data_IF_311180095023
#
_entry.id   IF_311180095023
#
_cell.length_a   1.000
_cell.length_b   1.000
_cell.length_c   1.000
_cell.angle_alpha   90.00
_cell.angle_beta   90.00
_cell.angle_gamma   90.00
#
_symmetry.space_group_name_H-M   'P 1'
#
loop_
_entity.id
_entity.type
_entity.pdbx_description
1 polymer ?
#
# COMPACT_ATOMS: atom_id res chain seq x y z
N UNK A 1 -18.88 1.09 12.43
CA UNK A 1 -19.64 0.01 11.30
C UNK A 1 -19.58 1.55 10.16
N UNK A 2 -18.43 1.90 9.64
CA UNK A 2 -18.41 2.87 8.51
C UNK A 2 -19.13 1.71 6.92
N UNK A 3 -18.91 2.88 6.08
CA UNK A 3 -20.02 2.23 4.62
C UNK A 3 -19.38 1.10 4.09
N UNK A 4 -17.65 0.75 4.34
CA UNK A 4 -16.67 -0.32 3.65
C UNK A 4 -17.46 -1.74 4.71
N UNK A 5 -17.32 -1.82 5.90
CA UNK A 5 -17.52 -2.53 6.88
C UNK A 5 -19.06 -2.89 6.60
N UNK A 6 -20.11 -2.23 6.39
CA UNK A 6 -21.13 -2.63 6.32
C UNK A 6 -21.08 -3.03 4.68
N UNK A 7 -21.15 -2.81 3.65
CA UNK A 7 -21.09 -3.18 2.45
C UNK A 7 -20.26 -4.75 2.49
N UNK A 8 -19.24 -4.85 2.50
CA UNK A 8 -18.40 -6.02 3.00
C UNK A 8 -19.31 -7.15 3.94
N UNK A 9 -19.60 -6.88 5.29
CA UNK A 9 -20.38 -7.59 5.66
C UNK A 9 -21.71 -8.63 4.95
N UNK A 10 -22.82 -7.32 4.20
CA UNK A 10 -23.38 -7.78 2.90
C UNK A 10 -23.22 -8.67 2.21
N UNK A 11 -21.81 -9.05 1.69
CA UNK A 11 -21.14 -9.60 0.78
C UNK A 11 -20.27 -10.80 1.59
N UNK A 12 -20.69 -11.00 2.65
CA UNK A 12 -19.50 -12.15 3.26
C UNK A 12 -18.05 -11.69 3.48
N UNK A 13 -17.62 -10.70 3.28
CA UNK A 13 -15.74 -9.95 3.11
C UNK A 13 -16.04 -9.76 4.80
N UNK A 14 -14.86 -10.09 4.87
CA UNK A 14 -13.97 -9.83 6.07
C UNK A 14 -13.23 -8.19 6.11
N UNK A 15 -13.00 -7.38 7.09
CA UNK A 15 -12.26 -6.10 6.84
C UNK A 15 -11.72 -5.95 8.15
N UNK A 16 -10.40 -5.67 7.90
CA UNK A 16 -9.08 -5.48 9.13
C UNK A 16 -8.87 -4.07 8.90
N UNK A 17 -8.19 -3.84 9.81
CA UNK A 17 -7.18 -2.10 9.84
C UNK A 17 -6.29 -2.63 10.69
N UNK A 18 -5.16 -1.95 9.73
CA UNK A 18 -3.94 -2.26 9.76
C UNK A 18 -3.32 -0.92 10.48
N UNK A 19 -2.09 -0.32 11.26
CA UNK A 19 -1.94 0.21 11.48
C UNK A 19 -0.76 0.92 10.00
N UNK A 20 -1.16 1.89 9.40
CA UNK A 20 -0.72 2.49 8.25
C UNK A 20 1.13 3.08 8.20
N UNK A 21 1.65 2.70 9.15
CA UNK A 21 2.86 3.74 9.97
C UNK A 21 4.04 2.88 9.01
N UNK A 22 4.57 3.61 7.73
CA UNK A 22 5.56 3.16 6.83
C UNK A 22 5.29 2.27 5.88
N UNK A 23 4.03 1.66 5.76
CA UNK A 23 3.30 1.27 4.31
C UNK A 23 3.83 2.20 3.55
N UNK A 24 3.75 3.37 3.33
CA UNK A 24 3.94 4.50 1.99
C UNK A 24 5.27 5.10 1.63
N UNK A 25 5.74 4.21 2.46
CA UNK A 25 7.45 4.23 1.88
C UNK A 25 8.07 2.89 2.26
N UNK A 26 7.42 1.69 2.13
CA UNK A 26 7.90 0.79 1.93
C UNK A 26 8.42 0.13 0.54
N UNK A 27 9.01 -0.41 -0.34
CA UNK A 27 8.27 -1.50 -1.16
C UNK A 27 7.64 -2.79 -1.02
N UNK A 28 6.64 -2.76 -1.14
CA UNK A 28 5.54 -3.92 -1.57
C UNK A 28 6.34 -5.16 -1.93
N UNK A 29 7.35 -4.99 -2.70
CA UNK A 29 7.89 -6.61 -3.70
C UNK A 29 9.28 -6.84 -2.42
N UNK A 30 10.37 -5.79 -1.90
CA UNK A 30 11.58 -6.30 -1.31
C UNK A 30 10.97 -5.93 0.34
N UNK A 31 10.15 -5.36 0.67
CA UNK A 31 10.42 -4.85 2.12
C UNK A 31 11.14 -3.52 2.33
N UNK A 32 11.75 -2.68 1.32
CA UNK A 32 12.82 -1.71 1.80
C UNK A 32 12.09 -0.54 1.66
N UNK A 33 12.39 0.04 2.92
CA UNK A 33 12.02 1.42 3.35
C UNK A 33 13.18 2.27 2.49
N UNK A 34 12.55 3.51 1.81
CA UNK A 34 13.23 4.51 1.08
C UNK A 34 12.11 5.81 1.33
N UNK A 35 12.56 6.79 1.47
CA UNK A 35 11.71 8.25 1.81
C UNK A 35 11.47 9.03 0.06
N UNK A 36 13.24 8.24 -0.78
CA UNK A 36 12.55 8.98 -2.44
C UNK A 36 12.44 7.83 -2.98
N UNK A 37 11.89 6.69 -3.02
CA UNK A 37 11.35 5.97 -3.86
C UNK A 37 9.62 6.52 -4.51
N UNK A 38 9.31 7.50 -3.70
CA UNK A 38 8.41 8.76 -4.49
C UNK A 38 8.88 9.68 -5.23
N UNK A 39 9.25 9.24 -6.58
CA UNK A 39 9.48 10.53 -7.18
C UNK A 39 8.86 11.39 -7.75
N UNK A 40 7.65 11.33 -8.19
CA UNK A 40 6.38 12.13 -8.56
C UNK A 40 4.88 11.26 -8.32
N UNK A 41 3.83 12.53 -8.16
CA UNK A 41 2.84 11.93 -7.78
C UNK A 41 2.56 10.76 -9.40
N UNK A 42 2.21 9.30 -8.72
CA UNK A 42 1.80 8.31 -9.36
C UNK A 42 3.29 7.47 -10.23
N UNK A 43 4.43 8.08 -9.36
CA UNK A 43 5.61 7.19 -9.95
C UNK A 43 6.08 6.99 -8.68
N UNK A 44 6.55 5.56 -8.69
CA UNK A 44 7.34 4.86 -7.22
C UNK A 44 8.14 3.59 -7.99
N UNK A 45 8.81 4.53 -7.52
CA UNK A 45 10.72 3.48 -7.97
C UNK A 45 11.47 2.80 -6.66
N UNK A 46 11.72 1.60 -6.39
CA UNK A 46 12.77 1.07 -5.25
C UNK A 46 13.95 1.50 -6.21
N UNK A 47 14.84 1.76 -5.39
CA UNK A 47 15.82 1.60 -5.73
C UNK A 47 17.21 0.34 -5.30
N UNK A 48 16.32 -0.30 -4.43
CA UNK A 48 17.00 -1.50 -4.00
C UNK A 48 16.60 -2.78 -4.88
N UNK A 49 14.95 -2.81 -5.16
CA UNK A 49 15.04 -3.77 -6.39
C UNK A 49 14.35 -3.79 -7.62
N UNK A 50 14.44 -2.60 -7.63
CA UNK A 50 14.05 -1.65 -9.24
C UNK A 50 12.46 -1.71 -9.69
N UNK A 51 11.76 -2.19 -8.77
CA UNK A 51 10.19 -2.48 -9.40
C UNK A 51 10.11 -0.98 -9.63
N UNK A 52 8.97 -0.70 -10.51
CA UNK A 52 8.43 0.58 -10.75
C UNK A 52 6.91 0.30 -10.88
N UNK A 53 6.18 1.18 -9.92
CA UNK A 53 4.56 0.89 -9.80
C UNK A 53 3.69 2.31 -9.67
N UNK A 54 2.64 2.26 -9.62
CA UNK A 54 2.09 3.43 -9.08
C UNK A 54 2.08 3.53 -7.59
N UNK A 55 2.37 4.89 -7.01
CA UNK A 55 2.48 4.95 -5.49
C UNK A 55 1.62 4.32 -4.94
N UNK A 56 0.47 4.48 -5.23
CA UNK A 56 -0.93 3.71 -4.73
C UNK A 56 -1.12 2.80 -5.10
N UNK A 57 -0.66 1.79 -5.59
CA UNK A 57 -0.72 0.47 -6.21
C UNK A 57 0.37 -0.20 -5.36
N UNK A 58 2.09 0.48 -5.05
CA UNK A 58 2.73 0.20 -3.89
C UNK A 58 2.20 0.05 -2.70
N UNK A 59 1.95 1.29 -2.72
CA UNK A 59 0.63 1.79 -0.84
C UNK A 59 -0.06 0.47 -0.70
N UNK A 60 -1.33 0.78 -1.53
CA UNK A 60 -2.46 -0.91 -1.70
C UNK A 60 -1.94 -2.15 -1.43
N UNK A 61 -0.41 -2.51 -1.75
CA UNK A 61 0.02 -3.88 -1.69
C UNK A 61 0.72 -3.51 -0.47
N UNK A 62 1.53 -3.00 0.13
CA UNK A 62 2.15 -2.59 1.20
C UNK A 62 1.27 -3.14 2.35
N UNK A 63 0.19 -3.06 2.60
CA UNK A 63 -0.88 -2.93 3.40
C UNK A 63 -2.08 -4.06 3.33
N UNK A 64 -1.47 -5.21 2.82
CA UNK A 64 -2.05 -6.85 2.12
C UNK A 64 -2.29 -7.16 3.44
#
# INVERSE_FOLDING_TARGET
MNLIEYKARERGIEVEQRDERGTSSSCSVCGHEDEDSRIERGLWKCDRCGVVAHGDVNGADSIR
#
